data_IF_735776681518
#
_entry.id   IF_735776681518
#
_cell.length_a   1.000
_cell.length_b   1.000
_cell.length_c   1.000
_cell.angle_alpha   90.00
_cell.angle_beta   90.00
_cell.angle_gamma   90.00
#
_symmetry.space_group_name_H-M   'P 1'
#
loop_
_entity.id
_entity.type
_entity.pdbx_description
1 polymer ?
#
# COMPACT_ATOMS: atom_id res chain seq x y z
N UNK A 1 -20.09 -56.21 -34.68
CA UNK A 1 -18.40 -55.53 -33.86
C UNK A 1 -19.25 -54.83 -32.86
N UNK A 2 -18.79 -55.02 -31.54
CA UNK A 2 -19.70 -54.28 -30.15
C UNK A 2 -18.76 -52.79 -30.33
N UNK A 3 -18.89 -52.43 -30.57
CA UNK A 3 -18.51 -50.76 -30.43
C UNK A 3 -18.60 -49.71 -29.06
N UNK A 4 -19.23 -50.18 -28.24
CA UNK A 4 -19.58 -50.09 -27.31
C UNK A 4 -18.82 -49.74 -25.85
N UNK A 5 -17.14 -50.50 -25.71
CA UNK A 5 -16.52 -50.37 -25.12
C UNK A 5 -15.62 -49.35 -25.78
N UNK A 6 -15.13 -49.17 -26.84
CA UNK A 6 -14.58 -47.96 -27.95
C UNK A 6 -15.17 -46.89 -27.54
N UNK A 7 -16.42 -46.36 -27.28
CA UNK A 7 -17.41 -45.15 -27.35
C UNK A 7 -17.24 -45.16 -25.73
N UNK A 8 -17.69 -46.33 -24.55
CA UNK A 8 -16.93 -45.80 -23.05
C UNK A 8 -15.35 -45.57 -22.79
N UNK A 9 -14.53 -45.62 -24.06
CA UNK A 9 -13.56 -45.32 -23.46
C UNK A 9 -13.18 -43.95 -23.82
N UNK A 10 -14.07 -43.60 -25.12
CA UNK A 10 -13.76 -42.24 -25.61
C UNK A 10 -14.41 -41.40 -24.72
N UNK A 11 -15.49 -41.23 -24.13
CA UNK A 11 -16.19 -40.98 -22.86
C UNK A 11 -15.10 -40.65 -21.71
N UNK A 12 -15.21 -41.76 -21.43
CA UNK A 12 -13.92 -42.03 -20.21
C UNK A 12 -13.45 -40.77 -20.40
N UNK A 13 -12.28 -40.75 -21.39
CA UNK A 13 -10.92 -39.95 -21.92
C UNK A 13 -11.50 -38.77 -21.99
N UNK A 14 -12.25 -38.49 -22.61
CA UNK A 14 -12.57 -36.80 -22.43
C UNK A 14 -13.32 -36.22 -21.45
N UNK A 15 -14.09 -36.72 -20.80
CA UNK A 15 -14.32 -36.35 -19.02
C UNK A 15 -12.80 -36.44 -18.63
N UNK A 16 -12.07 -37.75 -18.62
CA UNK A 16 -11.25 -37.37 -17.53
C UNK A 16 -9.87 -36.04 -18.37
N UNK A 17 -9.78 -35.93 -19.45
CA UNK A 17 -9.35 -34.87 -19.93
C UNK A 17 -9.53 -34.03 -19.35
N UNK A 18 -11.13 -33.17 -19.13
CA UNK A 18 -11.46 -32.31 -19.15
C UNK A 18 -11.66 -31.95 -17.18
N UNK A 19 -11.70 -32.57 -16.36
CA UNK A 19 -11.07 -33.12 -15.16
C UNK A 19 -9.58 -32.86 -14.78
N UNK A 20 -8.64 -33.27 -15.60
CA UNK A 20 -7.61 -32.85 -15.67
C UNK A 20 -7.42 -31.24 -15.76
N UNK A 21 -7.63 -30.88 -17.21
CA UNK A 21 -7.52 -29.77 -17.77
C UNK A 21 -8.03 -28.70 -17.09
N UNK A 22 -9.30 -28.34 -16.58
CA UNK A 22 -10.22 -27.48 -15.40
C UNK A 22 -10.26 -27.45 -14.50
N UNK A 23 -10.02 -29.14 -13.29
CA UNK A 23 -9.73 -28.93 -12.01
C UNK A 23 -8.30 -29.57 -11.45
N UNK A 24 -7.76 -30.27 -11.78
CA UNK A 24 -6.29 -31.07 -11.02
C UNK A 24 -5.23 -29.70 -11.63
N UNK A 25 -5.45 -29.58 -13.13
CA UNK A 25 -4.08 -28.42 -13.22
C UNK A 25 -4.11 -27.09 -12.76
N UNK A 26 -5.22 -26.41 -12.44
CA UNK A 26 -5.57 -25.49 -11.62
C UNK A 26 -5.37 -25.31 -10.11
N UNK A 27 -6.23 -26.97 -9.61
CA UNK A 27 -5.74 -26.85 -8.45
C UNK A 27 -4.21 -27.32 -7.87
N UNK A 28 -3.40 -27.74 -9.05
CA UNK A 28 -2.07 -28.21 -8.27
C UNK A 28 -1.41 -26.94 -8.74
N UNK A 29 -1.77 -26.04 -9.61
CA UNK A 29 -0.89 -24.55 -9.54
C UNK A 29 -1.08 -23.90 -8.40
N UNK A 30 -2.54 -23.60 -7.83
CA UNK A 30 -2.77 -23.21 -6.57
C UNK A 30 -2.36 -23.60 -5.37
N UNK A 31 -2.14 -24.74 -5.47
CA UNK A 31 -1.34 -25.60 -4.08
C UNK A 31 -0.16 -25.54 -4.27
N UNK A 32 0.77 -25.11 -5.39
CA UNK A 32 2.11 -24.72 -5.17
C UNK A 32 2.59 -22.76 -5.10
N UNK A 33 1.38 -22.33 -5.04
CA UNK A 33 2.15 -21.14 -4.34
C UNK A 33 2.34 -20.76 -3.47
N UNK A 34 2.91 -20.51 -2.87
CA UNK A 34 3.46 -19.90 -1.47
C UNK A 34 2.20 -19.05 -1.35
N UNK A 35 1.85 -19.05 0.03
CA UNK A 35 0.33 -17.85 0.49
C UNK A 35 1.51 -16.99 0.56
N UNK A 36 0.64 -15.43 -0.13
CA UNK A 36 0.96 -14.40 0.16
C UNK A 36 0.86 -13.87 1.82
N UNK A 37 1.67 -13.73 2.33
CA UNK A 37 1.50 -13.01 3.31
C UNK A 37 1.84 -11.47 2.95
N UNK A 38 0.47 -10.77 2.78
CA UNK A 38 0.75 -9.29 3.19
C UNK A 38 1.69 -8.70 3.29
N UNK A 39 1.24 -7.83 3.69
CA UNK A 39 1.70 -6.75 4.48
C UNK A 39 1.66 -7.18 5.95
N UNK A 40 1.49 -8.49 6.54
CA UNK A 40 0.76 -8.65 8.19
C UNK A 40 -0.17 -8.36 8.83
N UNK A 41 -0.85 -7.39 8.52
CA UNK A 41 -2.06 -7.03 9.15
C UNK A 41 -3.37 -8.49 8.68
N UNK A 42 -3.60 -9.22 9.93
CA UNK A 42 -4.90 -9.71 9.82
C UNK A 42 -6.24 -8.92 9.61
N UNK A 43 -6.69 -9.19 8.73
CA UNK A 43 -8.30 -9.01 8.19
C UNK A 43 -8.90 -9.20 9.69
N UNK A 44 -9.75 -8.84 11.13
CA UNK A 44 -10.31 -8.72 11.68
C UNK A 44 -11.61 -8.71 11.64
N UNK A 45 -13.04 -9.42 12.26
CA UNK A 45 -13.97 -8.65 12.13
C UNK A 45 -14.13 -7.87 13.36
N UNK A 46 -15.58 -7.03 12.81
CA UNK A 46 -15.71 -6.40 13.94
C UNK A 46 -16.10 -6.70 15.00
N UNK A 47 -16.10 -6.30 15.92
CA UNK A 47 -16.38 -6.48 17.35
C UNK A 47 -17.05 -5.01 18.15
N UNK A 48 -17.41 -5.61 19.37
CA UNK A 48 -18.12 -4.78 20.63
C UNK A 48 -19.00 -3.75 19.73
N UNK A 49 -18.82 -2.22 19.94
CA UNK A 49 -19.54 -0.79 19.51
C UNK A 49 -19.98 -0.87 17.98
N UNK A 50 -18.52 -1.47 17.23
CA UNK A 50 -18.85 -1.27 15.80
C UNK A 50 -19.59 -2.67 15.40
N UNK A 51 -19.66 -3.83 15.75
CA UNK A 51 -20.54 -4.90 15.61
C UNK A 51 -22.15 -3.96 16.34
N UNK A 52 -22.36 -3.76 16.45
CA UNK A 52 -23.82 -3.08 17.33
C UNK A 52 -24.08 -2.18 16.26
N UNK A 53 -23.05 -1.18 16.13
CA UNK A 53 -23.04 -0.05 14.99
C UNK A 53 -23.55 -0.42 13.65
N UNK A 54 -23.03 -1.68 13.26
CA UNK A 54 -23.34 -2.09 11.64
C UNK A 54 -25.09 -2.35 11.92
N UNK A 55 -25.44 -2.99 13.26
CA UNK A 55 -26.84 -3.63 12.82
C UNK A 55 -27.72 -2.00 12.92
N UNK A 56 -27.35 -0.58 13.94
CA UNK A 56 -27.96 0.41 13.65
C UNK A 56 -27.51 1.00 12.27
N UNK A 57 -26.85 1.21 11.53
CA UNK A 57 -26.94 1.36 10.32
C UNK A 57 -27.19 0.43 9.18
N UNK A 58 -27.69 -0.38 9.71
CA UNK A 58 -28.54 -1.40 9.01
C UNK A 58 -30.12 -0.99 9.12
N UNK A 59 -30.49 -0.98 10.00
CA UNK A 59 -32.19 -0.55 10.38
C UNK A 59 -32.08 1.07 10.17
N UNK A 60 -31.33 1.68 10.42
CA UNK A 60 -31.64 2.76 9.73
C UNK A 60 -31.47 3.24 8.34
N UNK A 61 -31.14 2.13 7.43
CA UNK A 61 -31.13 2.21 6.02
C UNK A 61 -30.11 3.21 5.08
N UNK A 62 -29.25 3.10 6.40
CA UNK A 62 -28.65 3.99 5.66
C UNK A 62 -27.25 4.06 4.24
N UNK A 63 -27.36 2.73 3.94
CA UNK A 63 -26.91 1.77 2.54
C UNK A 63 -28.08 2.45 0.89
N UNK A 64 -29.19 2.96 1.72
CA UNK A 64 -29.62 2.76 0.55
C UNK A 64 -29.42 4.30 -0.34
N UNK A 65 -28.93 4.99 0.77
CA UNK A 65 -28.41 6.38 -0.07
C UNK A 65 -26.78 6.60 0.23
N UNK A 66 -26.61 5.56 0.75
CA UNK A 66 -24.71 5.57 0.82
C UNK A 66 -24.20 4.12 0.24
N UNK A 67 -23.25 4.63 -0.73
CA UNK A 67 -21.98 3.32 -1.04
C UNK A 67 -21.71 3.07 -0.05
N UNK A 68 -21.08 1.48 0.17
CA UNK A 68 -19.66 1.22 0.89
C UNK A 68 -19.01 0.68 0.04
N UNK A 69 -18.63 0.54 -1.37
CA UNK A 69 -17.94 -0.37 -2.30
C UNK A 69 -17.29 1.64 -3.61
N UNK A 70 -15.87 1.47 -3.12
CA UNK A 70 -15.63 2.68 -3.53
C UNK A 70 -15.10 1.94 -5.41
N UNK A 71 -15.51 2.40 -6.12
CA UNK A 71 -15.34 1.76 -7.54
C UNK A 71 -14.13 2.16 -8.02
N UNK A 72 -13.78 1.16 -8.47
CA UNK A 72 -12.43 1.46 -9.69
C UNK A 72 -12.66 2.21 -10.57
N UNK A 73 -11.90 2.98 -10.97
CA UNK A 73 -11.49 3.10 -12.89
C UNK A 73 -10.33 2.75 -13.54
N UNK A 74 -9.70 3.46 -14.07
CA UNK A 74 -8.43 2.65 -14.77
C UNK A 74 -6.99 2.60 -14.19
N UNK A 75 -6.57 1.22 -14.07
CA UNK A 75 -5.44 1.37 -13.51
C UNK A 75 -4.12 0.95 -14.11
N UNK A 76 -2.63 1.23 -14.15
CA UNK A 76 -1.64 1.07 -14.93
C UNK A 76 -0.48 0.27 -14.20
N UNK A 77 0.65 -0.27 -14.22
CA UNK A 77 1.36 -0.92 -14.00
C UNK A 77 2.81 -0.03 -13.49
N UNK A 78 2.81 -0.30 -12.50
CA UNK A 78 4.53 -0.27 -11.46
C UNK A 78 5.26 -0.65 -11.81
N UNK A 79 6.45 -0.94 -12.37
CA UNK A 79 7.58 -1.75 -12.07
C UNK A 79 8.41 -1.26 -11.45
N UNK A 80 8.39 -1.95 -10.11
CA UNK A 80 9.19 -1.70 -8.97
C UNK A 80 10.48 -3.04 -9.17
N UNK A 81 11.74 -2.58 -9.04
CA UNK A 81 12.71 -3.35 -9.62
C UNK A 81 13.40 -3.54 -7.21
N UNK A 82 13.15 -4.59 -6.91
CA UNK A 82 13.87 -4.67 -5.49
C UNK A 82 14.93 -5.26 -5.45
N UNK A 83 15.84 -6.03 -6.54
CA UNK A 83 17.31 -6.77 -7.07
C UNK A 83 17.56 -6.37 -8.38
N UNK A 84 18.88 -5.74 -8.38
CA UNK A 84 19.18 -5.52 -9.84
C UNK A 84 19.87 -7.12 -10.33
N UNK A 85 20.46 -7.45 -11.30
CA UNK A 85 20.67 -8.32 -11.85
C UNK A 85 22.49 -8.11 -12.01
N UNK A 86 23.10 -9.30 -12.49
CA UNK A 86 24.82 -9.05 -12.43
C UNK A 86 24.97 -8.60 -13.75
N UNK A 87 24.24 -8.53 -14.67
CA UNK A 87 24.60 -7.76 -15.95
C UNK A 87 24.16 -6.63 -15.89
N UNK A 88 24.81 -5.38 -15.96
CA UNK A 88 25.06 -4.01 -16.12
C UNK A 88 23.52 -3.74 -17.56
N UNK A 89 24.26 -4.04 -18.55
CA UNK A 89 23.91 -4.35 -19.66
C UNK A 89 22.58 -4.41 -20.20
N UNK A 90 22.49 -5.47 -19.55
CA UNK A 90 21.24 -6.54 -20.21
C UNK A 90 20.11 -5.56 -19.03
N UNK A 91 20.52 -5.36 -17.97
CA UNK A 91 19.65 -4.33 -16.91
C UNK A 91 18.88 -2.76 -17.53
N UNK A 92 20.30 -2.14 -18.14
CA UNK A 92 20.14 -0.85 -18.49
C UNK A 92 18.93 -1.52 -20.04
N UNK A 93 19.26 -2.15 -20.76
CA UNK A 93 18.23 -2.04 -21.93
C UNK A 93 16.80 -2.58 -21.80
N UNK A 94 16.50 -3.16 -20.52
CA UNK A 94 15.51 -3.71 -20.19
C UNK A 94 14.94 -2.77 -19.12
N UNK A 95 15.10 -1.93 -18.61
CA UNK A 95 14.49 -0.57 -17.93
C UNK A 95 14.74 0.53 -18.33
N UNK A 96 15.73 0.90 -19.85
CA UNK A 96 14.92 2.45 -20.21
C UNK A 96 14.20 2.03 -21.22
N UNK A 97 13.61 2.71 -21.53
CA UNK A 97 11.95 2.69 -21.91
C UNK A 97 11.86 4.21 -22.71
N UNK A 98 11.84 3.80 -24.55
CA UNK A 98 11.32 5.13 -25.24
C UNK A 98 12.59 6.40 -24.83
N UNK A 99 11.90 7.47 -24.33
CA UNK A 99 12.39 8.65 -23.75
C UNK A 99 12.88 8.64 -22.38
N UNK A 100 12.51 7.76 -21.71
CA UNK A 100 12.98 7.75 -20.31
C UNK A 100 14.49 6.89 -20.11
N UNK A 101 15.52 7.55 -19.74
CA UNK A 101 16.80 6.53 -19.25
C UNK A 101 16.67 6.32 -17.98
N UNK A 102 16.30 5.11 -17.03
CA UNK A 102 16.07 4.92 -15.78
C UNK A 102 17.49 4.25 -15.59
N UNK A 103 18.23 3.80 -16.33
CA UNK A 103 19.81 3.60 -16.23
C UNK A 103 20.11 4.65 -15.82
N UNK A 104 20.16 5.61 -16.09
CA UNK A 104 21.32 6.94 -15.70
C UNK A 104 20.80 7.35 -14.28
N UNK A 105 19.97 7.20 -13.56
CA UNK A 105 19.43 7.40 -12.97
C UNK A 105 20.16 7.29 -11.03
N UNK A 106 20.47 7.78 -10.26
CA UNK A 106 21.49 8.32 -9.45
C UNK A 106 21.75 6.39 -8.77
N UNK A 107 20.38 6.10 -8.27
CA UNK A 107 19.94 4.86 -7.58
C UNK A 107 20.56 3.36 -8.40
N UNK A 108 20.42 3.70 -9.91
CA UNK A 108 21.08 2.31 -10.66
C UNK A 108 22.27 2.51 -10.78
N UNK A 109 23.10 3.66 -10.95
CA UNK A 109 24.22 3.98 -11.24
C UNK A 109 24.75 3.28 -9.85
N UNK A 110 24.23 3.59 -8.81
CA UNK A 110 25.08 3.27 -7.24
C UNK A 110 24.79 2.13 -6.96
N UNK A 111 23.90 1.55 -7.05
CA UNK A 111 23.64 0.09 -7.22
C UNK A 111 24.88 -0.86 -7.62
N UNK A 112 24.95 -0.45 -9.16
CA UNK A 112 26.15 -1.28 -10.06
C UNK A 112 27.35 -0.83 -9.35
N UNK A 113 27.54 0.32 -8.91
CA UNK A 113 28.95 0.50 -8.10
C UNK A 113 29.45 0.27 -7.10
N UNK A 114 28.19 -0.46 -5.72
CA UNK A 114 28.43 -1.19 -5.01
C UNK A 114 28.38 -2.85 -5.51
N UNK A 115 28.05 -3.22 -6.21
CA UNK A 115 28.50 -4.72 -6.74
C UNK A 115 30.14 -5.05 -7.49
N UNK A 116 30.10 -3.19 -7.74
CA UNK A 116 31.82 -3.54 -8.34
C UNK A 116 32.63 -3.48 -7.17
N UNK A 117 32.44 -2.46 -5.54
CA UNK A 117 32.87 -2.55 -4.65
C UNK A 117 32.99 -3.94 -4.58
N UNK A 118 32.35 -4.13 -4.35
CA UNK A 118 31.51 -6.33 -3.66
C UNK A 118 32.65 -7.10 -4.20
N UNK A 119 32.29 -6.79 -5.63
CA UNK A 119 33.34 -7.60 -6.12
C UNK A 119 35.13 -7.94 -6.40
N UNK A 120 35.22 -5.93 -6.30
CA UNK A 120 36.66 -5.97 -5.89
C UNK A 120 37.24 -6.37 -4.12
N UNK A 121 35.97 -6.37 -3.75
CA UNK A 121 36.49 -6.72 -1.93
C UNK A 121 36.41 -8.25 -1.90
N UNK A 122 35.65 -9.20 -2.74
CA UNK A 122 35.76 -10.59 -2.64
C UNK A 122 36.79 -11.18 -3.41
N UNK A 123 37.57 -10.34 -3.96
CA UNK A 123 38.55 -10.74 -4.83
C UNK A 123 40.10 -10.74 -4.24
N UNK A 124 39.82 -9.25 -3.24
CA UNK A 124 40.65 -9.11 -2.54
C UNK A 124 40.83 -10.49 -1.08
N UNK A 125 39.96 -10.56 -0.75
CA UNK A 125 39.12 -11.90 0.18
C UNK A 125 39.27 -12.58 -0.25
N UNK A 126 39.33 -13.43 -1.54
CA UNK A 126 40.10 -14.31 -1.95
C UNK A 126 41.67 -14.84 -1.72
N UNK A 127 42.01 -13.63 -2.52
CA UNK A 127 44.06 -13.87 -2.56
C UNK A 127 44.26 -13.68 -1.06
N UNK A 128 43.75 -13.20 -0.01
CA UNK A 128 44.13 -12.82 1.44
C UNK A 128 43.64 -14.18 2.40
N UNK A 129 42.76 -15.10 2.15
CA UNK A 129 42.19 -16.07 2.47
C UNK A 129 42.88 -17.36 2.01
N UNK A 130 43.89 -17.39 1.09
CA UNK A 130 44.89 -18.44 0.52
C UNK A 130 45.82 -18.47 1.91
N UNK A 131 46.54 -20.30 1.44
CA UNK A 131 47.48 -20.56 2.71
C UNK A 131 48.63 -19.39 2.66
N UNK A 132 49.22 -19.37 3.35
CA UNK A 132 50.59 -18.34 3.58
C UNK A 132 51.83 -18.53 1.95
N UNK A 133 51.92 -19.68 1.75
CA UNK A 133 53.24 -20.05 0.39
C UNK A 133 51.98 -19.82 -0.72
N UNK A 134 50.84 -19.75 -0.58
CA UNK A 134 49.80 -19.30 -2.22
C UNK A 134 49.30 -17.81 -1.99
N UNK A 135 49.59 -17.25 -1.11
CA UNK A 135 49.47 -15.53 -1.14
C UNK A 135 50.83 -15.16 -2.24
N UNK A 136 49.99 -14.46 -2.95
CA UNK A 136 51.01 -13.34 -3.84
C UNK A 136 50.38 -12.13 -3.41
N UNK A 137 51.80 -11.32 -2.79
CA UNK A 137 51.46 -9.89 -2.11
C UNK A 137 51.27 -8.80 -3.51
N UNK A 138 51.36 -9.30 -4.69
CA UNK A 138 51.63 -8.82 -6.06
C UNK A 138 50.02 -8.47 -5.93
N UNK A 139 49.45 -9.40 -5.86
CA UNK A 139 48.16 -9.47 -6.59
C UNK A 139 46.98 -9.20 -5.22
N UNK A 140 47.79 -9.26 -4.09
CA UNK A 140 46.91 -8.47 -3.22
C UNK A 140 46.84 -6.87 -3.37
N UNK A 141 48.01 -6.63 -3.59
CA UNK A 141 47.96 -4.56 -3.92
C UNK A 141 47.47 -4.35 -4.80
N UNK A 142 47.38 -5.55 -6.25
CA UNK A 142 46.63 -5.07 -6.99
C UNK A 142 45.07 -5.05 -6.61
N UNK A 143 44.63 -6.17 -6.43
CA UNK A 143 43.11 -6.36 -5.74
C UNK A 143 43.01 -4.56 -5.26
N UNK A 144 43.74 -4.50 -3.51
CA UNK A 144 43.45 -3.39 -2.96
C UNK A 144 43.37 -2.14 -3.54
N UNK A 145 44.50 -1.86 -4.74
CA UNK A 145 44.34 -0.46 -5.53
C UNK A 145 42.85 -0.82 -6.41
N UNK A 146 42.52 -1.73 -6.86
CA UNK A 146 41.27 -1.88 -7.61
C UNK A 146 40.09 -1.69 -6.55
N UNK A 147 39.82 -1.97 -5.34
CA UNK A 147 39.40 -2.11 -4.56
C UNK A 147 38.82 -0.68 -4.48
N UNK A 148 40.53 0.43 -3.98
CA UNK A 148 39.98 1.81 -3.47
C UNK A 148 39.64 2.26 -4.76
N UNK A 149 40.37 2.22 -5.83
CA UNK A 149 39.85 3.01 -7.25
C UNK A 149 37.83 2.68 -7.32
N UNK A 150 37.80 1.49 -6.91
CA UNK A 150 36.32 1.38 -7.30
C UNK A 150 34.96 1.87 -5.86
N UNK A 151 35.75 2.14 -4.99
CA UNK A 151 35.23 2.98 -3.78
C UNK A 151 35.43 4.59 -4.01
N UNK A 152 36.76 4.86 -4.71
CA UNK A 152 36.64 6.45 -5.24
C UNK A 152 35.34 6.43 -6.20
N UNK A 153 35.13 5.66 -7.16
CA UNK A 153 34.18 6.29 -8.02
C UNK A 153 32.80 6.07 -7.59
N UNK A 154 32.39 4.97 -6.47
CA UNK A 154 31.25 5.39 -5.95
C UNK A 154 30.83 6.20 -5.06
N UNK A 155 31.80 6.78 -4.42
CA UNK A 155 31.77 8.41 -3.45
C UNK A 155 31.31 9.40 -4.57
N UNK A 156 32.03 9.09 -5.79
CA UNK A 156 31.55 10.30 -6.94
C UNK A 156 30.60 10.55 -7.36
N UNK A 157 29.67 9.26 -7.71
CA UNK A 157 28.48 8.94 -8.13
C UNK A 157 27.43 9.44 -6.97
N UNK A 158 27.64 10.22 -5.78
CA UNK A 158 26.60 10.43 -4.74
C UNK A 158 27.41 11.41 -4.10
N UNK A 159 28.01 12.18 -4.88
CA UNK A 159 28.12 13.82 -4.40
C UNK A 159 27.43 14.57 -4.46
N UNK A 160 26.79 14.67 -3.44
CA UNK A 160 25.41 15.57 -2.86
C UNK A 160 24.17 14.95 -3.01
N UNK A 161 24.11 13.73 -3.33
CA UNK A 161 22.77 12.49 -2.55
C UNK A 161 22.43 12.64 -1.24
N UNK A 162 20.87 12.33 -1.39
CA UNK A 162 20.77 12.12 -0.01
C UNK A 162 20.47 11.22 0.47
N UNK A 163 20.84 10.97 1.69
CA UNK A 163 21.29 8.98 2.93
C UNK A 163 20.00 8.04 2.33
N UNK A 164 18.57 8.57 2.13
CA UNK A 164 18.12 7.73 1.76
C UNK A 164 18.35 7.10 0.30
N UNK A 165 18.76 7.83 -0.96
CA UNK A 165 19.02 7.46 -2.36
C UNK A 165 20.34 6.38 -2.10
N UNK A 166 21.08 6.41 -1.12
CA UNK A 166 22.44 5.97 -0.85
C UNK A 166 21.70 4.44 -0.34
N UNK A 167 20.94 4.55 0.63
CA UNK A 167 20.45 3.34 1.56
C UNK A 167 19.71 2.19 0.19
N UNK A 168 18.52 2.94 -0.33
CA UNK A 168 17.94 2.55 -1.59
C UNK A 168 18.84 1.52 -2.78
N UNK A 169 20.03 2.22 -2.94
CA UNK A 169 20.63 1.87 -4.02
C UNK A 169 21.47 0.47 -3.58
N UNK A 170 21.51 0.91 -2.03
CA UNK A 170 22.39 -0.65 -1.26
C UNK A 170 21.22 -1.88 -1.35
N UNK A 171 19.76 -1.56 -0.85
CA UNK A 171 19.30 -2.80 -0.68
C UNK A 171 18.67 -3.27 -2.45
N UNK A 172 18.75 -2.39 -3.32
CA UNK A 172 18.52 -2.79 -4.63
C UNK A 172 19.97 -3.29 -5.65
N UNK A 173 20.72 -3.11 -4.71
CA UNK A 173 22.10 -3.93 -5.29
C UNK A 173 21.95 -5.78 -5.08
N UNK A 174 21.34 -5.81 -3.97
CA UNK A 174 21.25 -7.76 -3.18
C UNK A 174 22.95 -7.90 -2.92
N UNK A 175 23.71 -6.73 -2.48
CA UNK A 175 24.85 -6.88 -2.05
C UNK A 175 25.43 -6.83 -0.01
N UNK A 176 26.02 -7.34 0.30
CA UNK A 176 25.74 -6.89 1.92
C UNK A 176 27.38 -6.65 2.04
N UNK A 177 27.88 -5.57 3.24
CA UNK A 177 29.02 -5.41 3.46
C UNK A 177 29.33 -5.42 4.62
N UNK A 178 30.64 -5.94 4.95
CA UNK A 178 30.94 -5.56 6.00
C UNK A 178 31.12 -4.26 7.19
N UNK A 179 30.73 -3.77 8.49
CA UNK A 179 31.17 -2.36 8.84
C UNK A 179 32.15 -1.58 8.73
N UNK A 180 33.12 -1.87 8.03
CA UNK A 180 34.12 -1.20 7.99
C UNK A 180 33.58 -0.42 6.43
N UNK A 181 33.18 -1.25 5.12
CA UNK A 181 33.08 -1.19 4.18
C UNK A 181 32.38 -0.61 3.77
N UNK A 182 30.93 -0.33 4.67
CA UNK A 182 29.99 0.34 4.81
C UNK A 182 30.10 2.05 5.13
N UNK A 183 31.10 1.98 5.99
CA UNK A 183 31.65 3.62 6.29
C UNK A 183 32.38 4.04 5.24
N UNK A 184 33.29 3.34 4.59
CA UNK A 184 34.16 3.79 3.79
C UNK A 184 32.95 4.13 2.42
N UNK A 185 31.50 4.11 2.55
CA UNK A 185 30.84 4.23 0.96
C UNK A 185 30.00 5.43 1.39
N UNK A 186 30.36 5.92 2.74
CA UNK A 186 29.32 6.71 2.88
C UNK A 186 28.19 6.60 3.66
N UNK A 187 27.88 4.87 3.98
CA UNK A 187 26.96 4.40 4.60
C UNK A 187 26.66 4.70 6.08
N UNK A 188 25.57 4.20 7.30
CA UNK A 188 25.59 3.99 8.46
C UNK A 188 26.77 2.67 8.59
N UNK A 189 27.57 2.75 9.30
CA UNK A 189 28.31 1.55 10.02
C UNK A 189 27.28 0.38 10.71
N UNK A 190 26.25 1.23 11.66
CA UNK A 190 25.28 0.37 12.17
C UNK A 190 23.75 0.92 11.44
N UNK A 191 23.13 0.35 11.03
CA UNK A 191 21.99 0.78 10.90
C UNK A 191 20.68 0.88 11.54
N UNK A 192 20.36 1.79 12.35
CA UNK A 192 19.04 1.60 12.98
C UNK A 192 17.70 1.01 12.32
N UNK A 193 16.41 1.02 13.24
CA UNK A 193 15.63 0.19 12.88
C UNK A 193 14.59 0.90 11.33
N UNK A 194 14.60 1.98 11.35
CA UNK A 194 13.75 2.92 9.93
C UNK A 194 14.80 2.39 9.00
N UNK A 195 16.43 2.83 9.18
CA UNK A 195 17.27 2.39 7.83
C UNK A 195 17.37 1.48 7.41
N UNK A 196 17.45 -0.10 8.53
CA UNK A 196 17.05 -1.43 7.80
C UNK A 196 16.06 -1.78 7.57
N UNK A 197 15.14 -1.24 7.84
CA UNK A 197 13.67 -1.21 6.99
C UNK A 197 13.63 -0.49 5.64
N UNK A 198 14.34 0.10 5.67
CA UNK A 198 14.48 0.96 4.49
C UNK A 198 15.07 0.23 3.10
N UNK A 199 16.17 -0.62 4.10
CA UNK A 199 17.23 -1.28 3.06
C UNK A 199 16.16 -2.45 2.45
N UNK A 200 15.47 -2.97 3.38
CA UNK A 200 14.78 -4.51 3.34
C UNK A 200 14.05 -4.03 2.21
N UNK A 201 13.01 -2.96 2.33
CA UNK A 201 12.27 -2.41 1.67
C UNK A 201 12.51 -1.67 0.12
N UNK A 202 13.71 -1.51 -0.32
CA UNK A 202 14.70 -0.62 -0.91
C UNK A 202 13.59 -1.62 -2.29
N UNK A 203 13.47 -0.39 -3.38
CA UNK A 203 12.65 -0.81 -4.52
C UNK A 203 12.71 0.54 -5.51
N UNK A 204 13.53 0.03 -6.67
CA UNK A 204 13.57 1.24 -7.93
C UNK A 204 12.53 1.11 -8.66
N UNK A 205 11.80 1.88 -8.96
CA UNK A 205 10.51 2.08 -9.92
C UNK A 205 11.20 2.35 -11.24
N UNK A 206 10.66 1.43 -12.57
CA UNK A 206 10.88 2.00 -13.67
C UNK A 206 10.03 2.17 -14.44
N UNK A 207 8.75 2.21 -14.15
CA UNK A 207 8.22 3.43 -14.54
C UNK A 207 6.84 4.06 -13.58
N UNK A 208 6.04 4.53 -14.64
CA UNK A 208 5.35 5.71 -13.53
C UNK A 208 4.11 4.95 -12.75
N UNK A 209 3.39 3.99 -13.31
CA UNK A 209 2.51 3.37 -13.45
C UNK A 209 1.10 3.57 -14.16
N UNK A 210 1.19 4.45 -15.49
CA UNK A 210 0.12 5.39 -16.01
C UNK A 210 0.70 4.20 -17.22
N UNK A 211 1.67 2.85 -17.66
CA UNK A 211 1.12 2.05 -18.37
C UNK A 211 0.62 0.88 -18.42
N UNK A 212 -0.10 0.53 -19.60
CA UNK A 212 -0.64 -1.11 -20.19
C UNK A 212 -0.28 -1.98 -19.54
N UNK A 213 -0.95 -3.06 -19.52
CA UNK A 213 0.08 -4.22 -19.44
C UNK A 213 0.86 -4.80 -20.92
N UNK A 214 0.41 -4.81 -22.21
CA UNK A 214 0.70 -4.39 -23.26
C UNK A 214 2.40 -3.31 -23.37
N UNK A 215 2.39 -2.26 -22.62
CA UNK A 215 3.87 -1.47 -22.77
C UNK A 215 4.56 -2.18 -21.64
N UNK A 216 4.24 -3.11 -21.11
CA UNK A 216 5.12 -3.67 -20.10
C UNK A 216 5.45 -4.89 -19.98
N UNK A 217 4.89 -5.95 -20.60
CA UNK A 217 5.17 -7.17 -20.87
C UNK A 217 6.55 -7.61 -21.85
N UNK A 218 7.38 -6.82 -22.71
CA UNK A 218 8.53 -6.99 -23.15
C UNK A 218 9.38 -6.46 -22.20
N UNK A 219 9.15 -5.89 -21.14
CA UNK A 219 10.28 -5.26 -20.33
C UNK A 219 10.29 -6.58 -19.20
N UNK A 220 8.90 -6.98 -18.74
CA UNK A 220 9.13 -8.06 -17.86
C UNK A 220 9.97 -9.21 -18.08
N UNK A 221 9.63 -9.72 -19.62
CA UNK A 221 10.17 -10.48 -20.26
C UNK A 221 11.36 -10.50 -20.44
N UNK A 222 12.02 -9.39 -20.69
CA UNK A 222 13.51 -9.24 -20.72
C UNK A 222 14.17 -8.97 -19.15
N UNK A 223 13.66 -8.78 -18.19
CA UNK A 223 14.15 -8.44 -16.70
C UNK A 223 14.13 -9.90 -15.73
N UNK A 224 12.93 -10.76 -16.28
CA UNK A 224 12.92 -12.29 -16.02
C UNK A 224 13.89 -13.02 -16.81
N UNK A 225 14.14 -13.31 -18.16
CA UNK A 225 14.34 -14.36 -18.86
C UNK A 225 15.77 -13.70 -18.72
N UNK A 226 16.38 -12.47 -18.88
CA UNK A 226 17.62 -12.24 -19.21
C UNK A 226 18.25 -11.68 -18.43
N UNK A 227 18.00 -10.82 -17.44
CA UNK A 227 18.51 -9.68 -17.20
C UNK A 227 18.67 -10.14 -15.27
N UNK A 228 18.01 -11.45 -14.80
CA UNK A 228 18.31 -11.68 -13.52
C UNK A 228 18.05 -11.10 -12.46
N UNK A 229 17.10 -9.89 -12.89
CA UNK A 229 16.50 -8.91 -11.88
C UNK A 229 15.40 -9.68 -10.82
N UNK A 230 15.48 -9.05 -9.54
CA UNK A 230 13.72 -9.55 -8.71
C UNK A 230 12.88 -7.83 -9.20
N UNK A 231 11.50 -8.74 -9.25
CA UNK A 231 10.51 -7.51 -8.84
C UNK A 231 9.46 -7.26 -8.59
N UNK A 232 8.73 -6.19 -8.19
CA UNK A 232 7.96 -6.65 -7.79
C UNK A 232 6.57 -5.78 -9.03
N UNK A 233 5.57 -6.30 -9.04
CA UNK A 233 4.69 -5.37 -9.86
C UNK A 233 3.73 -4.96 -9.18
N UNK A 234 3.54 -3.34 -9.26
CA UNK A 234 2.36 -3.00 -8.64
C UNK A 234 1.47 -2.05 -9.34
N UNK A 235 -0.10 -2.93 -9.26
CA UNK A 235 -0.86 -2.19 -10.26
C UNK A 235 -1.08 -0.44 -8.99
N UNK A 236 -1.34 0.69 -9.89
CA UNK A 236 -1.36 2.26 -9.53
C UNK A 236 -2.28 2.75 -10.37
N UNK A 237 -3.74 3.21 -9.65
CA UNK A 237 -4.90 3.80 -9.96
C UNK A 237 -4.20 5.38 -10.75
N UNK A 238 -5.02 5.09 -11.73
CA UNK A 238 -4.62 6.46 -12.56
C UNK A 238 -5.91 7.62 -13.15
N UNK A 239 -6.83 6.87 -13.42
CA UNK A 239 -8.46 7.91 -13.02
C UNK A 239 -9.44 7.09 -12.30
N UNK A 240 -9.49 7.53 -10.86
CA UNK A 240 -10.51 7.17 -10.33
C UNK A 240 -11.16 8.09 -9.83
N UNK A 241 -12.20 8.56 -9.87
CA UNK A 241 -13.02 8.86 -9.59
C UNK A 241 -13.55 8.88 -8.17
N UNK A 242 -14.14 7.38 -7.15
CA UNK A 242 -13.86 7.48 -5.85
C UNK A 242 -12.82 8.31 -4.95
N UNK A 243 -11.23 8.20 -6.22
CA UNK A 243 -10.14 8.78 -5.18
C UNK A 243 -10.03 10.30 -4.72
N UNK A 244 -10.73 11.03 -6.23
CA UNK A 244 -11.00 12.36 -5.47
C UNK A 244 -11.71 12.79 -4.85
N UNK A 245 -12.98 11.65 -3.95
CA UNK A 245 -13.67 11.93 -2.99
C UNK A 245 -13.01 11.25 -2.02
N UNK A 246 -11.78 10.71 -1.80
CA UNK A 246 -11.41 10.27 -0.74
C UNK A 246 -11.16 8.82 -0.11
N UNK A 247 -11.60 8.20 -1.36
CA UNK A 247 -11.37 6.88 -0.93
C UNK A 247 -9.89 6.56 -1.38
N UNK A 248 -9.42 5.48 -0.35
CA UNK A 248 -7.79 4.76 0.10
C UNK A 248 -7.88 3.94 -1.36
N UNK A 249 -8.46 3.20 -1.78
CA UNK A 249 -8.51 2.19 -2.61
C UNK A 249 -9.57 1.69 -3.26
N UNK A 250 -9.96 1.03 -4.62
CA UNK A 250 -11.05 0.35 -5.17
C UNK A 250 -11.47 -0.62 -3.74
N UNK A 251 -12.29 -1.26 -3.85
CA UNK A 251 -13.05 -1.56 -2.77
C UNK A 251 -12.98 -3.15 -3.37
N UNK A 252 -12.38 -4.24 -2.76
CA UNK A 252 -12.13 -6.26 -3.10
C UNK A 252 -13.37 -6.94 -2.00
N UNK A 253 -13.80 -7.66 -2.73
CA UNK A 253 -14.23 -9.11 -2.07
C UNK A 253 -13.57 -9.08 -0.58
N UNK A 254 -12.87 -9.13 -0.21
CA UNK A 254 -11.90 -9.24 0.58
C UNK A 254 -12.19 -7.97 1.91
N UNK A 255 -12.38 -6.96 1.49
CA UNK A 255 -13.54 -5.97 2.54
C UNK A 255 -14.37 -5.95 3.56
N UNK A 256 -15.50 -7.07 2.30
CA UNK A 256 -16.68 -7.57 3.13
C UNK A 256 -16.51 -8.78 3.84
N UNK A 257 -15.23 -9.46 3.58
CA UNK A 257 -15.32 -10.66 4.32
C UNK A 257 -16.10 -11.34 5.76
N UNK A 258 -16.21 -10.46 6.64
CA UNK A 258 -16.57 -10.39 7.86
C UNK A 258 -17.75 -9.89 7.99
N UNK A 259 -18.57 -9.20 6.84
CA UNK A 259 -19.92 -8.90 6.91
C UNK A 259 -20.74 -9.63 6.74
N UNK A 260 -21.36 -9.98 8.29
CA UNK A 260 -22.56 -10.84 8.18
C UNK A 260 -23.72 -10.63 6.91
N UNK A 261 -23.85 -9.10 6.52
CA UNK A 261 -24.78 -8.85 5.47
C UNK A 261 -24.02 -7.76 4.91
N UNK A 262 -23.48 -8.20 3.86
CA UNK A 262 -22.95 -6.96 2.22
C UNK A 262 -23.67 -5.73 2.24
N UNK A 263 -23.70 -4.88 2.94
CA UNK A 263 -23.78 -3.76 2.34
C UNK A 263 -23.51 -2.61 1.61
N UNK A 264 -23.33 -3.36 -0.11
CA UNK A 264 -22.41 -2.16 -0.84
C UNK A 264 -23.45 -1.15 -1.06
N UNK A 265 -24.11 -0.78 -0.94
CA UNK A 265 -24.89 0.12 -1.33
C UNK A 265 -26.10 0.26 -2.46
N UNK A 266 -26.90 0.88 -2.20
CA UNK A 266 -28.44 0.69 -3.65
C UNK A 266 -27.95 1.49 -4.53
N UNK A 267 -28.06 3.09 -3.99
CA UNK A 267 -27.65 4.64 -4.59
C UNK A 267 -27.06 4.78 -4.09
N UNK A 268 -26.51 6.26 -4.52
CA UNK A 268 -25.79 6.94 -3.65
C UNK A 268 -26.25 8.44 -3.83
N UNK A 269 -26.60 8.89 -3.16
CA UNK A 269 -27.62 10.26 -2.80
C UNK A 269 -26.62 11.01 -2.02
N UNK A 270 -25.72 10.23 -1.29
CA UNK A 270 -24.53 10.75 -0.51
C UNK A 270 -23.12 10.07 -0.48
N UNK A 271 -22.46 10.85 0.09
CA UNK A 271 -20.94 10.30 -0.08
C UNK A 271 -20.92 8.55 -0.36
N UNK A 272 -19.58 7.49 -0.52
CA UNK A 272 -19.23 6.56 -0.26
C UNK A 272 -19.00 6.65 1.30
N UNK A 273 -18.57 5.99 1.72
CA UNK A 273 -18.71 5.52 3.59
C UNK A 273 -17.70 4.21 3.45
N UNK A 274 -17.13 4.05 2.32
CA UNK A 274 -15.99 2.97 2.56
C UNK A 274 -14.68 3.43 2.95
N UNK A 275 -14.23 4.42 3.25
CA UNK A 275 -13.45 4.87 4.09
C UNK A 275 -14.08 6.01 4.89
N UNK A 276 -14.70 6.28 5.29
CA UNK A 276 -15.38 7.38 5.99
C UNK A 276 -14.21 7.19 7.61
N UNK A 277 -13.98 6.25 8.32
CA UNK A 277 -13.26 5.83 9.30
C UNK A 277 -11.86 6.39 9.21
N UNK A 278 -11.16 6.42 7.97
CA UNK A 278 -9.97 7.33 7.93
C UNK A 278 -10.13 8.59 8.33
N UNK A 279 -11.23 9.14 7.69
CA UNK A 279 -11.14 11.03 7.74
C UNK A 279 -12.06 11.17 9.10
N UNK A 280 -12.30 10.17 9.69
CA UNK A 280 -12.54 10.38 11.33
C UNK A 280 -11.51 10.19 12.00
N UNK A 281 -10.54 9.76 11.98
CA UNK A 281 -9.50 8.98 12.17
C UNK A 281 -8.23 10.20 12.84
N UNK A 282 -8.15 10.68 11.35
CA UNK A 282 -7.04 11.57 10.85
C UNK A 282 -7.11 12.70 10.39
N UNK A 283 -6.41 13.49 10.45
CA UNK A 283 -6.57 14.99 10.01
C UNK A 283 -5.83 15.73 8.64
N UNK A 284 -6.78 15.93 8.04
CA UNK A 284 -6.34 16.12 6.17
C UNK A 284 -5.19 17.40 6.01
N UNK A 285 -5.10 17.98 7.28
CA UNK A 285 -3.87 19.12 7.23
C UNK A 285 -2.63 18.95 7.77
N UNK A 286 -2.40 17.85 8.37
CA UNK A 286 -1.28 17.62 8.93
C UNK A 286 -0.58 15.58 8.47
N UNK A 287 -2.00 14.85 8.08
CA UNK A 287 -1.69 13.68 7.46
C UNK A 287 -1.37 12.57 8.82
N UNK A 288 -1.33 13.28 9.99
CA UNK A 288 -1.20 12.27 11.14
C UNK A 288 -2.35 12.14 11.68
N UNK A 289 -2.00 10.39 12.52
CA UNK A 289 -3.10 9.94 13.00
C UNK A 289 -3.58 11.38 14.54
N UNK A 290 -4.96 11.48 14.25
CA UNK A 290 -5.81 12.07 15.49
C UNK A 290 -5.81 11.08 16.60
N UNK A 291 -6.33 9.91 16.53
CA UNK A 291 -6.24 8.77 17.74
C UNK A 291 -5.30 8.38 18.66
N UNK A 292 -3.87 9.59 18.33
CA UNK A 292 -3.27 10.19 19.41
C UNK A 292 -3.37 11.14 20.55
N UNK A 293 -4.47 11.92 20.13
CA UNK A 293 -4.78 13.30 20.87
C UNK A 293 -6.34 13.11 21.42
N UNK A 294 -7.24 12.41 22.46
CA UNK A 294 -8.39 11.73 22.82
C UNK A 294 -9.15 13.54 22.56
N UNK A 295 -8.87 14.68 23.02
CA UNK A 295 -9.34 15.60 23.40
C UNK A 295 -9.79 16.04 21.54
N UNK A 296 -8.90 15.74 20.48
CA UNK A 296 -9.19 16.44 19.26
C UNK A 296 -10.37 15.42 18.85
N UNK A 297 -9.93 14.32 18.79
CA UNK A 297 -10.72 13.27 18.15
C UNK A 297 -12.27 13.22 18.76
N UNK A 298 -12.80 13.85 19.98
CA UNK A 298 -13.59 14.15 20.55
C UNK A 298 -14.44 15.33 19.60
N UNK A 299 -13.52 16.41 19.21
CA UNK A 299 -13.93 17.53 18.16
C UNK A 299 -14.54 16.45 16.98
N UNK A 300 -13.90 15.93 16.21
CA UNK A 300 -14.17 15.43 14.91
C UNK A 300 -15.34 14.19 15.64
N UNK A 301 -15.61 13.26 16.52
CA UNK A 301 -16.41 12.68 16.74
C UNK A 301 -18.12 13.75 16.72
N UNK A 302 -17.98 14.65 17.48
CA UNK A 302 -19.18 15.57 17.87
C UNK A 302 -19.49 16.04 16.61
N UNK A 303 -18.51 16.48 15.43
CA UNK A 303 -18.83 16.79 14.19
C UNK A 303 -20.00 15.80 13.66
N UNK A 304 -19.51 14.33 13.67
CA UNK A 304 -20.14 13.54 12.98
C UNK A 304 -21.38 13.33 14.04
N UNK A 305 -21.86 13.42 14.91
CA UNK A 305 -23.04 13.40 15.86
C UNK A 305 -23.76 14.84 15.40
N UNK A 306 -23.16 15.83 15.76
CA UNK A 306 -23.75 17.08 14.59
C UNK A 306 -24.35 16.71 12.92
N UNK A 307 -23.48 16.59 12.51
CA UNK A 307 -24.36 15.75 10.95
C UNK A 307 -25.34 14.82 11.11
N UNK A 308 -25.56 13.75 12.14
CA UNK A 308 -26.14 12.80 12.03
C UNK A 308 -27.69 13.35 12.97
N UNK A 309 -27.35 14.63 13.76
CA UNK A 309 -28.90 15.14 14.57
C UNK A 309 -29.34 15.96 13.40
N UNK A 310 -28.42 16.71 12.94
CA UNK A 310 -28.93 17.57 11.51
C UNK A 310 -28.10 17.90 10.31
N UNK A 311 -28.25 17.06 9.11
CA UNK A 311 -26.97 17.48 8.33
C UNK A 311 -26.72 18.52 7.68
N UNK A 312 -27.85 19.49 8.04
CA UNK A 312 -27.42 20.92 7.27
C UNK A 312 -27.30 21.83 8.65
N UNK A 313 -26.46 21.23 9.82
CA UNK A 313 -26.42 22.60 11.06
C UNK A 313 -25.45 23.61 10.73
N UNK A 314 -24.43 22.83 9.82
CA UNK A 314 -23.11 24.14 9.17
C UNK A 314 -23.26 24.79 8.40
N UNK A 315 -25.02 24.92 7.50
CA UNK A 315 -25.63 25.66 6.72
C UNK A 315 -25.21 25.34 5.54
N UNK A 316 -24.43 23.76 5.17
CA UNK A 316 -24.42 23.49 3.84
C UNK A 316 -25.74 22.49 3.63
N UNK A 317 -26.03 22.51 2.27
CA UNK A 317 -26.96 21.50 1.53
C UNK A 317 -26.96 20.52 1.88
N UNK A 318 -27.88 19.44 2.25
CA UNK A 318 -27.53 18.14 2.40
C UNK A 318 -29.10 17.51 2.26
N UNK A 319 -29.17 16.42 1.17
CA UNK A 319 -30.07 15.75 1.18
C UNK A 319 -30.51 14.36 2.31
N UNK A 320 -29.76 14.28 3.44
CA UNK A 320 -29.46 13.69 4.23
C UNK A 320 -30.35 13.59 5.12
N UNK A 321 -31.39 12.91 5.50
CA UNK A 321 -32.67 12.75 6.73
C UNK A 321 -31.70 13.57 7.95
N UNK A 322 -32.18 13.66 9.06
CA UNK A 322 -31.88 14.19 10.59
C UNK A 322 -32.25 13.06 11.09
N UNK A 323 -31.50 12.65 11.73
CA UNK A 323 -31.42 11.04 12.50
C UNK A 323 -31.17 11.93 14.13
N UNK A 324 -32.29 12.75 14.47
CA UNK A 324 -32.61 13.29 15.73
C UNK A 324 -33.21 12.34 16.77
N UNK A 325 -34.01 11.05 16.38
CA UNK A 325 -33.92 10.24 17.65
C UNK A 325 -32.78 9.23 17.99
N UNK A 326 -31.84 9.53 17.50
CA UNK A 326 -30.28 8.73 17.88
C UNK A 326 -30.08 9.56 19.09
N UNK A 327 -30.81 10.41 19.56
CA UNK A 327 -30.10 11.36 20.54
C UNK A 327 -30.88 12.02 21.63
N UNK A 328 -30.55 12.28 22.44
CA UNK A 328 -31.34 12.99 23.90
C UNK A 328 -31.07 14.41 23.72
N UNK A 329 -32.33 15.09 23.38
CA UNK A 329 -32.14 17.05 23.19
C UNK A 329 -32.65 17.35 24.13
N UNK A 330 -31.73 18.63 24.87
CA UNK A 330 -32.30 19.43 25.81
C UNK A 330 -32.47 20.96 25.25
N UNK A 331 -33.31 21.73 25.04
CA UNK A 331 -33.23 23.03 24.88
C UNK A 331 -32.33 23.84 25.44
N UNK A 332 -31.51 24.73 24.86
CA UNK A 332 -30.67 25.90 25.89
C UNK A 332 -31.20 27.23 25.85
N UNK A 333 -31.27 27.91 26.61
CA UNK A 333 -31.22 29.34 26.71
C UNK A 333 -29.99 30.06 26.50
N UNK A 334 -30.43 31.48 26.11
CA UNK A 334 -29.53 32.30 25.54
C UNK A 334 -28.39 32.43 26.25
N UNK A 335 -28.16 32.01 27.83
CA UNK A 335 -26.73 32.15 28.54
C UNK A 335 -26.60 30.56 29.36
N UNK A 336 -27.22 29.77 28.81
CA UNK A 336 -27.17 28.32 28.98
C UNK A 336 -26.27 27.75 28.73
N UNK A 337 -24.98 27.33 29.41
CA UNK A 337 -23.76 26.27 28.61
C UNK A 337 -24.39 24.87 28.57
N UNK A 338 -23.60 24.03 28.18
CA UNK A 338 -23.78 22.73 27.79
C UNK A 338 -22.63 21.87 28.97
N UNK A 339 -23.36 21.08 29.47
CA UNK A 339 -22.79 19.76 30.49
C UNK A 339 -21.97 18.76 30.00
N UNK A 340 -21.32 18.29 31.18
CA UNK A 340 -19.90 17.07 30.38
C UNK A 340 -20.79 16.52 29.58
N UNK A 341 -20.14 15.99 28.35
CA UNK A 341 -21.10 14.83 27.52
C UNK A 341 -21.90 15.65 26.61
N UNK A 342 -22.40 16.64 26.78
CA UNK A 342 -23.47 17.45 25.72
C UNK A 342 -22.35 17.92 24.57
N UNK A 343 -23.53 18.03 23.30
CA UNK A 343 -22.86 18.78 22.57
C UNK A 343 -23.74 19.81 21.75
N UNK A 344 -23.27 20.92 21.74
CA UNK A 344 -24.03 22.41 21.63
C UNK A 344 -24.26 22.08 19.60
N UNK A 345 -25.68 22.11 19.45
CA UNK A 345 -25.81 22.53 18.11
C UNK A 345 -26.78 23.51 17.85
N UNK A 346 -25.82 24.27 17.03
CA UNK A 346 -26.81 25.45 17.01
C UNK A 346 -26.90 25.99 15.27
N UNK A 347 -28.25 26.43 15.19
CA UNK A 347 -28.88 26.73 13.80
C UNK A 347 -29.07 28.17 13.91
N UNK A 348 -28.48 29.22 13.18
CA UNK A 348 -28.78 30.46 12.75
C UNK A 348 -30.34 30.77 12.75
N UNK A 349 -31.27 31.71 13.70
CA UNK A 349 -32.49 32.60 13.42
C UNK A 349 -33.11 30.70 13.76
N UNK A 350 -32.58 29.74 14.47
CA UNK A 350 -34.01 28.52 14.53
C UNK A 350 -33.66 27.58 16.03
N UNK A 351 -32.49 27.44 16.28
CA UNK A 351 -32.41 26.69 17.46
C UNK A 351 -31.03 26.64 18.55
N UNK A 352 -30.82 26.91 19.37
CA UNK A 352 -29.73 25.95 20.16
C UNK A 352 -30.59 25.32 21.20
N UNK A 353 -29.67 23.75 20.75
CA UNK A 353 -29.83 22.84 21.69
C UNK A 353 -28.72 22.24 22.34
N UNK A 354 -28.78 21.46 23.17
CA UNK A 354 -27.74 20.46 23.95
C UNK A 354 -27.85 18.85 23.04
N UNK A 355 -27.59 18.05 22.58
CA UNK A 355 -27.78 16.90 22.50
C UNK A 355 -26.54 15.72 23.00
N UNK A 356 -26.96 15.00 23.73
CA UNK A 356 -26.52 13.76 24.18
C UNK A 356 -27.20 12.20 23.70
N UNK A 357 -25.34 11.82 22.61
CA UNK A 357 -25.36 10.61 21.53
C UNK A 357 -25.81 9.32 22.80
N UNK A 358 -27.03 8.81 22.18
CA UNK A 358 -27.77 7.67 22.75
C UNK A 358 -26.94 6.39 22.51
N UNK A 359 -26.90 5.12 23.25
CA UNK A 359 -26.06 3.93 22.90
C UNK A 359 -26.10 3.66 21.30
N UNK A 360 -27.16 3.99 20.61
CA UNK A 360 -27.14 3.65 18.75
C UNK A 360 -26.39 4.28 18.60
N UNK A 361 -26.30 5.93 18.69
CA UNK A 361 -25.21 6.64 18.18
C UNK A 361 -23.81 6.65 18.24
N UNK A 362 -23.85 6.28 19.65
CA UNK A 362 -22.17 5.94 19.77
C UNK A 362 -21.92 4.80 19.20
N UNK A 363 -22.56 3.52 18.74
CA UNK A 363 -22.62 2.28 17.96
C UNK A 363 -22.12 2.88 16.30
N UNK A 364 -23.00 3.42 16.21
CA UNK A 364 -22.78 3.81 14.52
C UNK A 364 -21.72 4.74 14.68
N UNK A 365 -21.23 5.35 15.35
CA UNK A 365 -20.15 6.08 15.30
C UNK A 365 -18.83 5.24 15.18
N UNK A 366 -19.07 4.15 15.91
CA UNK A 366 -17.88 3.10 16.23
C UNK A 366 -18.17 2.13 14.93
N UNK A 367 -18.83 2.14 14.28
CA UNK A 367 -18.84 1.39 13.12
C UNK A 367 -18.47 2.25 12.01
N UNK A 368 -18.84 3.36 11.57
CA UNK A 368 -18.17 4.17 10.68
C UNK A 368 -16.77 4.50 10.94
N UNK A 369 -15.65 4.32 12.36
CA UNK A 369 -14.43 4.58 12.16
C UNK A 369 -14.11 3.17 11.40
N UNK A 370 -14.73 2.20 12.24
CA UNK A 370 -14.03 0.54 11.56
C UNK A 370 -13.70 0.92 9.54
N UNK A 371 -14.84 1.41 9.07
CA UNK A 371 -14.92 1.52 7.60
C UNK A 371 -13.90 2.68 7.02
N UNK A 372 -12.81 1.06 6.83
CA UNK A 372 -11.28 1.57 6.44
C UNK A 372 -10.95 1.03 5.32
N UNK A 373 -10.88 1.33 3.80
CA UNK A 373 -10.33 0.58 3.00
C UNK A 373 -8.98 1.39 3.00
N UNK A 374 -8.29 1.89 3.48
CA UNK A 374 -6.62 2.69 3.37
C UNK A 374 -5.79 1.70 3.31
N UNK A 375 -5.81 0.40 3.97
CA UNK A 375 -5.46 -0.44 3.89
C UNK A 375 -4.67 -1.28 2.39
N UNK A 376 -3.39 -1.32 1.84
CA UNK A 376 -3.10 -2.31 0.95
C UNK A 376 -3.49 -3.08 0.71
N UNK A 377 -3.86 -3.38 -0.06
CA UNK A 377 -4.12 -4.65 -0.75
C UNK A 377 -3.88 -5.83 -1.57
N UNK A 378 -3.19 -6.66 -1.76
CA UNK A 378 -2.28 -7.47 -3.10
C UNK A 378 -3.23 -7.11 -4.52
N UNK A 379 -4.37 -7.70 -4.05
CA UNK A 379 -5.88 -7.26 -5.26
C UNK A 379 -5.99 -5.98 -5.71
N UNK A 380 -5.64 -4.72 -5.28
CA UNK A 380 -6.52 -3.82 -5.72
C UNK A 380 -5.30 -2.72 -5.44
N UNK A 381 -5.41 -1.97 -6.83
CA UNK A 381 -4.40 -1.17 -6.91
C UNK A 381 -3.95 0.13 -5.83
N UNK A 382 -2.91 0.86 -5.86
CA UNK A 382 -2.84 1.32 -4.63
C UNK A 382 -2.96 2.78 -5.28
N UNK A 383 -3.86 4.09 -4.58
CA UNK A 383 -3.45 5.36 -5.04
C UNK A 383 -2.13 5.99 -4.58
N UNK A 384 -1.58 6.74 -6.04
CA UNK A 384 -0.25 7.07 -5.70
C UNK A 384 -0.40 8.47 -4.62
N UNK A 385 0.06 8.25 -3.50
CA UNK A 385 -0.04 9.22 -2.69
C UNK A 385 0.64 10.79 -3.23
N UNK A 386 -0.73 11.77 -3.57
CA UNK A 386 0.74 13.10 -3.57
C UNK A 386 1.40 13.05 -2.55
N UNK A 387 2.54 12.94 -2.43
CA UNK A 387 4.14 13.29 -1.86
C UNK A 387 3.51 14.50 -1.90
N UNK A 388 3.25 15.17 -0.51
CA UNK A 388 3.40 16.92 -0.27
C UNK A 388 4.16 17.15 -1.28
N UNK A 389 4.23 17.69 -2.11
CA UNK A 389 5.44 18.65 -2.14
C UNK A 389 5.73 19.46 -1.42
N UNK A 390 6.81 19.26 -0.68
CA UNK A 390 7.37 20.38 0.47
C UNK A 390 7.97 21.48 -0.79
N UNK A 391 6.95 22.47 -0.52
CA UNK A 391 7.17 23.96 -1.20
C UNK A 391 8.02 24.42 0.17
#
# INVERSE_FOLDING_TARGET
MNKSPLIFVGVLFALSLSWWGMVYGPASQVNNLSPELGAGDPLRPRVGLAKQGEQVYRENGCYYCHTRAATGGSFGYEIQITQLGDDRQLNAEAVDQHDKKYSRETVFQKAYSYKAVAKAADALKQEQDKEPEERDQKKIQDANATLISAIGLSNDISRGAEEGVNLKAYGVSGVSFEKDLLAQLGLPAEMNANQARLVKEASFPVTDGSQSWKDIEGTIQKLKDKAGAQYKLQPVAKEWPDVEKGAGRQSVSRDFLFDEHVMIGVMRFGPDLSNIGRNILFEEKNGKEVANNPEEQVIEDNKIYKHLYDPQWNGQSSHMPPFRYLFKQRKLGENERVQSGEIEVEKEDSYRVAITPTAKAKALLEYMKSLRNDKPLPEAPLVRRKQASAK
#
